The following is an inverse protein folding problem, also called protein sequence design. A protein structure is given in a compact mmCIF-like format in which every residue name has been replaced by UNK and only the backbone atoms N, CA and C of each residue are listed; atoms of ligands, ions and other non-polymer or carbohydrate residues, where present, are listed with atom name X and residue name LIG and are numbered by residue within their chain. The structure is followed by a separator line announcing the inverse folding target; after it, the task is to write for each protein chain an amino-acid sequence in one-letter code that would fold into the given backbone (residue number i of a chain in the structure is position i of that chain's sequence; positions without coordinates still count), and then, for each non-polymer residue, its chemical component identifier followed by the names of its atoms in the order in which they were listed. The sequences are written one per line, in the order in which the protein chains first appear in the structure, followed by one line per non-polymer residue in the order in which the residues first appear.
data_IF_233608194662
#
_entry.id   IF_233608194662
#
_cell.length_a   1.000
_cell.length_b   1.000
_cell.length_c   1.000
_cell.angle_alpha   90.00
_cell.angle_beta   90.00
_cell.angle_gamma   90.00
#
_symmetry.space_group_name_H-M   'P 1'
#
loop_
_entity.id
_entity.type
_entity.pdbx_description
1 polymer ?
#
# COMPACT_ATOMS: atom_id res chain seq x y z
N UNK A 1 12.30 -5.91 38.15
CA UNK A 1 11.43 -5.84 39.19
C UNK A 1 9.82 -4.54 38.57
N UNK A 2 10.46 -3.93 38.04
CA UNK A 2 8.86 -3.04 37.66
C UNK A 2 7.91 -3.47 37.52
N UNK A 3 8.00 -4.68 36.77
CA UNK A 3 6.77 -5.44 35.79
C UNK A 3 6.13 -5.97 37.26
N UNK A 4 7.07 -6.44 38.27
CA UNK A 4 6.43 -7.74 39.24
C UNK A 4 5.99 -6.65 40.41
N UNK A 5 6.32 -5.18 40.52
CA UNK A 5 5.68 -3.99 41.05
C UNK A 5 4.10 -3.76 40.59
N UNK A 6 4.53 -3.03 39.75
CA UNK A 6 3.54 -1.98 38.97
C UNK A 6 2.55 -2.51 37.94
N UNK A 7 3.09 -3.71 37.21
CA UNK A 7 1.89 -4.61 36.42
C UNK A 7 0.90 -4.59 36.79
N UNK A 8 0.71 -5.49 38.21
CA UNK A 8 -0.79 -5.83 38.62
C UNK A 8 -1.79 -4.57 39.20
N UNK A 9 -1.40 -3.59 39.05
CA UNK A 9 -1.87 -2.48 39.53
C UNK A 9 -1.96 -1.94 38.39
N UNK A 10 -1.90 -1.72 37.20
CA UNK A 10 -1.99 -1.22 35.93
C UNK A 10 -3.00 -2.24 34.81
N UNK A 11 -2.39 -3.10 35.03
CA UNK A 11 -3.08 -4.54 34.41
C UNK A 11 -4.85 -4.16 34.08
N UNK A 12 -5.84 -4.14 34.44
CA UNK A 12 -7.01 -3.60 34.33
C UNK A 12 -6.83 -2.40 33.00
N UNK A 13 -5.92 -1.67 33.18
CA UNK A 13 -5.92 -0.52 32.05
C UNK A 13 -4.98 -0.67 30.97
N UNK A 14 -4.46 -2.08 30.48
CA UNK A 14 -3.48 -2.23 29.40
C UNK A 14 -4.44 -2.60 28.20
N UNK A 15 -4.27 -2.04 27.24
CA UNK A 15 -5.07 -1.87 25.93
C UNK A 15 -4.00 -2.94 24.84
N UNK A 16 -2.69 -2.26 25.05
CA UNK A 16 -1.92 -3.31 24.11
C UNK A 16 -0.92 -3.94 24.92
N UNK A 17 -0.29 -4.96 24.49
CA UNK A 17 1.03 -5.59 24.91
C UNK A 17 1.75 -6.31 23.69
N UNK A 18 2.94 -5.67 23.50
CA UNK A 18 3.85 -6.52 23.05
C UNK A 18 5.13 -7.31 23.65
N UNK A 19 5.18 -8.50 23.25
CA UNK A 19 6.49 -9.17 23.86
C UNK A 19 7.17 -9.78 22.89
N UNK A 20 8.40 -10.04 23.53
CA UNK A 20 9.79 -10.27 22.22
C UNK A 20 10.56 -11.10 23.24
N UNK A 21 11.14 -12.44 22.60
CA UNK A 21 11.82 -13.22 22.80
C UNK A 21 13.29 -13.40 21.96
N UNK A 22 13.76 -12.58 21.72
CA UNK A 22 14.70 -12.20 20.77
C UNK A 22 16.13 -12.05 21.40
N UNK A 23 17.48 -12.22 21.10
CA UNK A 23 18.75 -12.23 21.43
C UNK A 23 19.07 -11.75 22.53
N UNK A 24 18.58 -10.46 22.79
CA UNK A 24 19.02 -9.25 23.94
C UNK A 24 17.88 -10.07 25.02
N UNK A 25 16.72 -10.46 24.47
CA UNK A 25 15.52 -10.53 25.61
C UNK A 25 14.91 -12.03 25.43
N UNK A 26 16.32 -12.89 25.88
CA UNK A 26 15.27 -14.41 25.87
C UNK A 26 14.76 -14.72 27.04
N UNK A 27 14.14 -15.59 27.18
CA UNK A 27 12.49 -15.98 28.38
C UNK A 27 11.48 -14.48 28.78
N UNK A 28 11.88 -13.51 28.02
CA UNK A 28 11.08 -12.57 28.49
C UNK A 28 9.33 -12.71 28.50
N UNK A 29 8.83 -13.31 27.33
CA UNK A 29 7.91 -14.09 27.34
C UNK A 29 7.51 -14.58 28.93
N UNK A 30 8.54 -15.88 29.18
CA UNK A 30 7.65 -16.57 30.24
C UNK A 30 8.05 -16.48 31.62
N UNK A 31 9.07 -14.68 31.48
CA UNK A 31 9.00 -14.13 32.85
C UNK A 31 8.24 -13.20 32.68
N UNK A 32 7.69 -13.03 32.32
CA UNK A 32 6.17 -12.08 31.57
C UNK A 32 4.96 -12.73 32.70
N UNK A 33 5.16 -13.55 31.79
CA UNK A 33 3.65 -14.79 31.91
C UNK A 33 4.04 -15.43 33.85
N UNK A 34 5.09 -15.18 34.30
CA UNK A 34 5.18 -15.54 35.47
C UNK A 34 4.32 -14.69 36.47
N UNK A 35 4.76 -13.38 36.77
CA UNK A 35 4.26 -12.12 37.04
C UNK A 35 2.62 -11.63 37.28
N UNK A 36 2.09 -11.80 36.02
CA UNK A 36 0.69 -11.88 36.23
C UNK A 36 0.13 -12.79 36.12
N UNK A 37 0.26 -14.30 35.81
CA UNK A 37 -0.27 -15.46 36.56
C UNK A 37 -1.14 -15.58 35.48
N UNK A 38 -1.32 -14.89 34.89
CA UNK A 38 -2.61 -15.19 33.53
C UNK A 38 -2.97 -13.81 32.78
N UNK A 39 -3.07 -14.03 31.53
CA UNK A 39 -3.70 -12.77 30.91
C UNK A 39 -5.62 -12.38 31.32
N UNK A 40 -5.79 -13.14 31.91
CA UNK A 40 -7.44 -12.62 32.20
C UNK A 40 -7.19 -11.65 33.45
N UNK A 41 -6.03 -11.07 33.89
CA UNK A 41 -5.80 -9.90 34.76
C UNK A 41 -6.25 -8.31 33.35
N UNK A 42 -5.28 -8.57 32.22
CA UNK A 42 -5.32 -7.98 31.10
C UNK A 42 -7.01 -7.59 30.54
N UNK A 43 -8.02 -7.47 31.65
CA UNK A 43 -9.07 -7.49 30.84
C UNK A 43 -9.69 -6.27 29.97
N UNK A 44 -8.90 -5.43 29.24
CA UNK A 44 -9.13 -4.27 28.52
C UNK A 44 -8.39 -4.76 27.50
N UNK A 45 -7.29 -6.07 27.11
CA UNK A 45 -6.61 -5.65 26.27
C UNK A 45 -6.91 -6.01 25.04
N UNK A 46 -7.05 -5.26 23.96
CA UNK A 46 -7.26 -4.93 22.43
C UNK A 46 -6.36 -5.72 21.30
N UNK A 47 -4.63 -5.70 22.00
CA UNK A 47 -3.70 -6.29 20.91
C UNK A 47 -3.07 -7.02 21.78
N UNK A 48 -2.58 -8.21 21.21
CA UNK A 48 -1.64 -8.43 21.52
C UNK A 48 -0.42 -8.90 20.12
N UNK A 49 0.77 -8.47 20.84
CA UNK A 49 1.55 -8.78 19.55
C UNK A 49 3.20 -9.90 20.62
N UNK A 50 3.34 -10.61 19.93
CA UNK A 50 4.73 -11.59 19.84
C UNK A 50 5.22 -11.85 18.89
N UNK A 51 6.46 -11.54 19.71
CA UNK A 51 7.75 -11.83 18.54
C UNK A 51 8.60 -12.87 19.07
N UNK A 52 9.43 -13.22 17.77
CA UNK A 52 10.29 -14.38 18.71
C UNK A 52 10.54 -15.28 19.07
N UNK A 53 8.91 -15.69 19.55
CA UNK A 53 8.47 -16.52 20.29
C UNK A 53 9.45 -18.60 19.60
N UNK A 54 10.02 -18.71 20.88
CA UNK A 54 10.93 -19.84 20.48
C UNK A 54 10.10 -21.02 20.88
N UNK A 55 9.01 -21.44 21.47
CA UNK A 55 8.01 -22.53 21.96
C UNK A 55 7.24 -22.57 21.67
N UNK A 56 6.84 -23.72 20.68
CA UNK A 56 5.37 -23.90 20.20
C UNK A 56 4.61 -24.21 21.50
N UNK A 57 4.86 -24.99 22.44
CA UNK A 57 3.80 -24.77 23.66
C UNK A 57 3.55 -23.27 24.59
N UNK A 58 4.95 -23.07 24.83
CA UNK A 58 4.41 -21.75 25.04
C UNK A 58 3.67 -20.67 24.39
N UNK A 59 3.44 -20.72 22.94
CA UNK A 59 2.65 -19.58 22.67
C UNK A 59 0.87 -20.49 22.33
N UNK A 60 1.32 -21.98 22.38
CA UNK A 60 -0.04 -22.40 22.68
C UNK A 60 -0.69 -22.33 24.21
N UNK A 61 0.20 -22.22 25.02
CA UNK A 61 -0.13 -21.43 26.06
C UNK A 61 -0.98 -20.31 26.46
N UNK A 62 -0.63 -19.34 25.63
CA UNK A 62 -0.85 -17.74 25.65
C UNK A 62 -2.10 -18.26 25.10
N UNK A 63 -2.26 -19.05 23.63
CA UNK A 63 -3.04 -18.64 22.87
C UNK A 63 -4.56 -19.37 23.81
N UNK A 64 -4.47 -20.38 24.64
CA UNK A 64 -5.43 -20.94 25.81
C UNK A 64 -5.81 -20.11 26.73
N UNK A 65 -5.08 -18.91 26.84
CA UNK A 65 -5.18 -18.07 27.86
C UNK A 65 -6.18 -16.87 27.23
N UNK A 66 -5.91 -16.78 25.96
CA UNK A 66 -6.91 -15.30 24.95
C UNK A 66 -7.98 -15.55 24.80
N UNK A 67 -8.66 -16.83 25.30
CA UNK A 67 -9.78 -17.84 24.42
C UNK A 67 -10.53 -16.66 25.18
N UNK A 68 -9.87 -16.33 27.23
CA UNK A 68 -10.65 -15.82 27.92
C UNK A 68 -10.78 -13.94 27.75
N UNK A 69 -10.06 -13.63 26.79
CA UNK A 69 -9.41 -12.01 26.50
C UNK A 69 -11.03 -11.43 25.70
N UNK A 70 -12.07 -11.03 26.23
CA UNK A 70 -13.16 -10.82 25.49
C UNK A 70 -13.36 -9.39 24.94
N UNK A 71 -12.16 -8.75 24.24
CA UNK A 71 -11.60 -7.44 24.10
C UNK A 71 -10.72 -7.74 23.03
N UNK A 72 -10.20 -8.69 23.06
CA UNK A 72 -8.39 -9.16 22.06
C UNK A 72 -9.42 -9.05 20.75
N UNK A 73 -8.83 -8.17 19.61
CA UNK A 73 -9.14 -8.14 18.52
C UNK A 73 -8.41 -7.88 17.28
N UNK A 74 -6.68 -7.82 18.02
CA UNK A 74 -5.92 -7.81 16.67
C UNK A 74 -5.00 -8.53 17.26
N UNK A 75 -4.59 -9.55 17.16
CA UNK A 75 -3.15 -10.89 17.07
C UNK A 75 -2.45 -10.74 16.12
N UNK A 76 -1.06 -10.30 16.48
CA UNK A 76 0.37 -10.17 15.76
C UNK A 76 1.12 -11.35 16.39
N UNK A 77 1.35 -12.17 15.45
CA UNK A 77 2.62 -13.43 16.11
C UNK A 77 3.44 -13.43 14.67
N UNK A 78 4.76 -13.01 15.12
CA UNK A 78 5.54 -12.62 13.86
C UNK A 78 7.11 -13.41 14.29
N UNK A 79 7.67 -13.52 13.90
CA UNK A 79 9.06 -14.38 13.78
C UNK A 79 9.44 -15.34 14.91
N UNK A 80 8.23 -16.09 15.41
CA UNK A 80 8.02 -17.27 15.65
C UNK A 80 9.25 -18.53 14.85
N UNK A 81 10.13 -19.16 15.73
CA UNK A 81 11.31 -20.03 15.43
C UNK A 81 10.76 -21.46 15.88
N UNK A 82 10.10 -22.77 15.25
CA UNK A 82 9.38 -23.66 15.82
C UNK A 82 10.57 -24.75 15.16
N UNK A 83 10.16 -25.71 15.52
CA UNK A 83 11.07 -27.00 15.13
C UNK A 83 9.70 -27.83 13.61
N UNK A 84 10.05 -27.64 13.12
CA UNK A 84 9.13 -28.07 12.20
C UNK A 84 8.24 -29.68 12.72
N UNK A 85 9.22 -31.06 13.83
CA UNK A 85 8.31 -31.60 14.04
C UNK A 85 7.48 -31.77 15.17
N UNK A 86 7.53 -30.66 15.97
CA UNK A 86 7.13 -30.19 16.81
C UNK A 86 5.61 -29.31 16.84
N UNK A 87 5.34 -28.65 15.66
CA UNK A 87 4.43 -27.99 15.33
C UNK A 87 2.78 -28.86 14.95
N UNK A 88 1.75 -28.70 15.44
CA UNK A 88 0.19 -29.24 14.85
C UNK A 88 -0.24 -27.83 14.31
N UNK A 89 -0.07 -27.54 13.17
CA UNK A 89 -0.16 -26.56 12.56
C UNK A 89 -2.06 -26.10 12.87
N UNK A 90 -2.62 -27.35 12.53
CA UNK A 90 -3.99 -27.52 12.30
C UNK A 90 -4.68 -27.06 13.98
N UNK A 91 -4.40 -27.47 14.93
CA UNK A 91 -4.31 -27.29 16.21
C UNK A 91 -3.92 -25.53 16.38
N UNK A 92 -2.77 -25.07 16.10
CA UNK A 92 -2.03 -24.02 15.82
C UNK A 92 -3.09 -23.04 15.30
N UNK A 93 -3.77 -23.06 14.15
CA UNK A 93 -4.83 -22.32 13.08
C UNK A 93 -6.02 -21.94 14.19
N UNK A 94 -6.75 -23.88 14.40
CA UNK A 94 -7.35 -23.47 15.37
C UNK A 94 -8.20 -23.08 16.62
N UNK A 95 -6.71 -22.70 17.58
CA UNK A 95 -6.23 -21.95 18.51
C UNK A 95 -6.35 -20.54 18.14
N UNK A 96 -6.08 -20.32 17.33
CA UNK A 96 -5.86 -18.62 16.45
C UNK A 96 -6.72 -18.48 16.65
N UNK A 97 -7.95 -18.91 15.75
CA UNK A 97 -9.10 -18.25 14.56
C UNK A 97 -10.52 -18.64 15.56
N UNK A 98 -10.51 -19.71 16.55
CA UNK A 98 -11.63 -19.94 17.65
C UNK A 98 -11.63 -18.50 18.80
N UNK A 99 -10.49 -18.04 18.76
CA UNK A 99 -10.66 -16.42 19.05
C UNK A 99 -11.63 -15.75 19.36
N UNK A 100 -12.97 -15.51 20.06
CA UNK A 100 -14.49 -14.90 19.68
C UNK A 100 -14.44 -13.64 19.07
N UNK A 101 -13.27 -12.94 19.20
CA UNK A 101 -13.33 -11.54 18.84
C UNK A 101 -12.47 -11.23 18.08
N UNK A 102 -11.43 -11.80 17.06
CA UNK A 102 -10.21 -11.50 16.68
C UNK A 102 -10.79 -11.52 15.59
N UNK A 103 -10.35 -9.82 14.75
CA UNK A 103 -10.74 -9.38 13.58
C UNK A 103 -9.53 -9.23 12.79
N UNK A 104 -8.30 -8.95 13.40
CA UNK A 104 -6.98 -8.78 12.90
C UNK A 104 -5.91 -9.60 13.39
N UNK A 105 -5.97 -10.46 12.45
CA UNK A 105 -4.29 -11.53 12.50
C UNK A 105 -3.22 -11.47 12.04
N UNK A 106 -2.06 -11.04 11.95
CA UNK A 106 -1.26 -11.52 11.55
C UNK A 106 -0.39 -12.51 12.04
N UNK A 107 0.01 -13.56 11.05
CA UNK A 107 0.54 -14.88 11.55
C UNK A 107 1.96 -15.18 10.63
N UNK A 108 3.05 -14.83 11.29
CA UNK A 108 4.36 -14.87 10.49
C UNK A 108 4.96 -16.03 11.29
N UNK A 109 5.75 -16.99 10.62
CA UNK A 109 6.11 -18.21 11.18
C UNK A 109 7.36 -18.21 10.54
N UNK A 110 8.69 -18.63 10.86
CA UNK A 110 9.86 -17.87 10.29
C UNK A 110 10.24 -19.63 10.62
N UNK A 111 11.14 -20.03 9.33
CA UNK A 111 11.29 -21.54 9.67
C UNK A 111 11.06 -22.88 9.05
N UNK A 112 10.13 -23.01 9.24
CA UNK A 112 9.25 -24.66 8.54
C UNK A 112 9.94 -25.34 7.48
N UNK A 113 10.67 -24.06 7.10
CA UNK A 113 11.53 -25.09 5.54
C UNK A 113 12.83 -25.95 5.91
N UNK A 114 12.98 -26.43 6.84
CA UNK A 114 14.18 -27.43 6.46
C UNK A 114 14.21 -27.87 5.01
N UNK A 115 14.36 -27.46 4.41
CA UNK A 115 14.61 -27.29 2.97
C UNK A 115 14.45 -28.84 2.07
N UNK A 116 15.64 -29.80 2.21
CA UNK A 116 15.23 -31.08 2.57
C UNK A 116 14.35 -32.44 2.54
N UNK A 117 12.98 -31.83 3.00
CA UNK A 117 11.72 -32.37 3.02
C UNK A 117 11.08 -31.57 2.59
N UNK A 118 11.16 -30.55 2.18
CA UNK A 118 10.07 -29.48 1.27
C UNK A 118 8.94 -30.32 -0.07
N UNK A 119 9.80 -31.03 -0.71
CA UNK A 119 9.02 -31.88 -1.81
C UNK A 119 8.20 -32.75 -1.39
N UNK A 120 7.72 -33.44 -0.46
CA UNK A 120 7.22 -34.78 -0.16
C UNK A 120 5.59 -33.63 0.88
N UNK A 121 6.21 -32.39 1.39
CA UNK A 121 4.89 -31.89 2.51
C UNK A 121 4.14 -30.69 1.76
N UNK A 122 5.11 -30.38 0.67
CA UNK A 122 4.22 -29.15 0.47
C UNK A 122 2.19 -29.16 -0.14
N UNK A 123 2.29 -30.42 -0.59
CA UNK A 123 1.16 -30.51 -0.68
C UNK A 123 0.37 -30.77 0.70
N UNK A 124 1.00 -31.38 1.63
CA UNK A 124 0.20 -31.25 3.07
C UNK A 124 -0.52 -30.18 3.70
N UNK A 125 1.13 -29.14 3.70
CA UNK A 125 0.87 -28.01 4.02
C UNK A 125 -0.29 -26.87 2.81
N UNK A 126 -0.46 -27.55 1.91
CA UNK A 126 -1.64 -26.94 1.41
C UNK A 126 -3.08 -27.03 1.21
N UNK A 127 -3.37 -27.90 1.30
CA UNK A 127 -4.56 -28.98 1.92
C UNK A 127 -4.94 -28.55 3.25
N UNK A 128 -4.04 -28.22 4.35
CA UNK A 128 -3.86 -27.30 5.80
C UNK A 128 -4.60 -26.18 5.77
N UNK A 129 -3.56 -25.31 4.51
CA UNK A 129 -3.81 -23.71 4.39
C UNK A 129 -5.39 -23.36 3.98
N UNK A 130 -5.82 -24.09 2.98
CA UNK A 130 -7.03 -24.51 1.88
C UNK A 130 -7.82 -24.44 3.31
N UNK A 131 -7.87 -25.53 4.12
CA UNK A 131 -8.51 -26.06 5.55
C UNK A 131 -9.06 -25.50 6.01
N UNK A 132 -7.96 -24.47 6.85
CA UNK A 132 -8.01 -23.18 7.41
C UNK A 132 -8.97 -22.09 6.82
N UNK A 133 -8.50 -21.51 5.49
CA UNK A 133 -8.97 -20.90 4.76
C UNK A 133 -10.59 -21.16 4.45
N UNK A 134 -11.02 -22.36 4.54
CA UNK A 134 -12.55 -22.91 4.30
C UNK A 134 -13.39 -22.85 5.79
N UNK A 135 -12.42 -23.05 6.62
CA UNK A 135 -13.38 -22.33 7.90
C UNK A 135 -13.59 -21.33 8.32
N UNK A 136 -12.94 -20.11 8.12
CA UNK A 136 -12.64 -18.83 7.91
C UNK A 136 -13.91 -18.12 7.71
N UNK A 137 -14.96 -17.82 7.21
CA UNK A 137 -15.72 -16.93 7.33
C UNK A 137 -16.00 -15.34 7.21
N UNK A 138 -14.86 -14.79 7.86
CA UNK A 138 -14.34 -13.65 8.65
C UNK A 138 -13.18 -13.33 8.62
N UNK A 139 -12.23 -14.08 7.56
CA UNK A 139 -10.77 -13.82 7.38
C UNK A 139 -11.37 -12.47 6.65
N UNK A 140 -11.24 -11.17 6.94
CA UNK A 140 -10.91 -9.96 5.69
C UNK A 140 -9.39 -9.59 5.12
N UNK A 141 -8.96 -9.91 6.07
CA UNK A 141 -7.16 -9.54 5.74
C UNK A 141 -6.04 -10.89 5.87
N UNK A 142 -5.71 -11.33 4.54
CA UNK A 142 -4.82 -12.39 4.59
C UNK A 142 -3.38 -11.92 4.31
N UNK A 143 -2.48 -11.84 4.75
CA UNK A 143 -1.13 -11.67 4.84
C UNK A 143 -0.12 -13.37 4.43
N UNK A 144 0.42 -13.36 3.41
CA UNK A 144 1.04 -14.30 3.25
C UNK A 144 2.60 -13.92 3.17
N UNK A 145 3.43 -14.15 4.10
CA UNK A 145 4.71 -14.11 4.50
C UNK A 145 5.12 -15.30 3.55
N UNK A 146 6.39 -15.80 3.03
CA UNK A 146 7.03 -16.27 2.45
C UNK A 146 8.82 -16.10 2.70
N UNK A 147 9.36 -17.46 2.54
CA UNK A 147 10.84 -17.57 2.33
C UNK A 147 11.35 -17.10 0.69
N UNK A 148 11.91 -15.42 0.45
CA UNK A 148 12.22 -15.69 -0.74
C UNK A 148 12.94 -17.02 -1.52
N UNK A 149 13.64 -18.05 -0.97
CA UNK A 149 14.05 -19.27 -1.24
C UNK A 149 13.42 -20.59 -2.33
N UNK A 150 12.09 -20.07 -1.90
CA UNK A 150 11.37 -20.67 -2.62
C UNK A 150 10.30 -20.27 -3.87
N UNK A 151 10.56 -21.72 -4.88
CA UNK A 151 9.55 -20.49 -6.03
C UNK A 151 8.30 -20.68 -5.45
N UNK A 152 7.52 -19.58 -5.83
CA UNK A 152 5.91 -19.27 -5.94
C UNK A 152 5.50 -20.76 -6.28
N UNK A 153 4.47 -21.63 -5.10
CA UNK A 153 4.03 -22.64 -5.13
C UNK A 153 3.07 -22.07 -6.17
N UNK A 154 2.40 -22.62 -7.45
CA UNK A 154 1.21 -22.19 -8.54
C UNK A 154 0.12 -22.68 -7.05
N UNK A 155 -0.06 -23.32 -6.40
CA UNK A 155 -0.94 -23.62 -5.29
C UNK A 155 -1.18 -22.19 -4.45
N UNK A 156 -0.82 -21.24 -4.35
CA UNK A 156 -1.13 -20.07 -4.17
C UNK A 156 -2.51 -19.74 -5.18
N UNK A 157 -2.19 -19.79 -6.29
CA UNK A 157 -3.56 -19.76 -7.32
C UNK A 157 -4.62 -20.67 -7.19
N UNK A 158 -4.57 -21.88 -6.15
CA UNK A 158 -5.92 -22.71 -6.35
C UNK A 158 -6.39 -22.42 -4.88
N UNK A 159 -5.65 -21.38 -3.72
CA UNK A 159 -6.46 -21.18 -2.84
C UNK A 159 -8.17 -20.15 -3.09
N UNK A 160 -9.25 -20.85 -1.91
CA UNK A 160 -10.46 -20.07 -2.27
C UNK A 160 -10.45 -19.83 -0.83
N UNK A 161 -11.51 -18.38 -0.46
CA UNK A 161 -11.83 -18.08 0.61
C UNK A 161 -12.85 -16.83 0.47
N UNK A 162 -14.32 -17.24 0.03
CA UNK A 162 -15.30 -16.12 0.52
C UNK A 162 -15.26 -14.46 0.72
N UNK A 163 -14.58 -14.66 2.11
CA UNK A 163 -14.50 -13.43 3.34
C UNK A 163 -13.07 -13.01 2.82
N UNK A 164 -12.34 -13.56 2.00
CA UNK A 164 -10.98 -12.67 2.18
C UNK A 164 -11.14 -11.52 0.91
N UNK A 165 -11.16 -10.01 1.58
CA UNK A 165 -11.20 -8.58 0.35
C UNK A 165 -9.76 -8.51 0.73
N UNK A 166 -8.87 -8.20 1.83
CA UNK A 166 -7.52 -7.44 1.19
C UNK A 166 -6.25 -9.38 1.26
N UNK A 167 -5.76 -8.65 -0.10
CA UNK A 167 -4.78 -9.85 0.13
C UNK A 167 -3.22 -9.14 -0.15
N UNK A 168 -2.40 -9.38 0.94
CA UNK A 168 -0.93 -8.61 1.13
C UNK A 168 0.09 -10.24 0.45
N UNK A 169 0.36 -9.95 -0.28
CA UNK A 169 1.54 -11.05 -0.66
C UNK A 169 3.59 -9.62 -0.80
N UNK A 170 3.03 -8.78 -0.34
CA UNK A 170 4.34 -7.43 -0.45
C UNK A 170 5.68 -8.34 0.33
N UNK A 171 5.20 -9.34 1.58
CA UNK A 171 6.19 -9.95 2.11
C UNK A 171 6.96 -11.02 1.73
N UNK A 172 6.42 -11.44 0.59
CA UNK A 172 7.02 -12.77 -0.24
C UNK A 172 8.27 -12.19 -0.43
N UNK A 173 9.02 -11.39 -0.30
CA UNK A 173 10.44 -10.64 -0.82
C UNK A 173 10.52 -10.82 -2.29
N UNK A 174 9.17 -11.13 -3.43
CA UNK A 174 9.63 -11.74 -4.97
C UNK A 174 8.66 -10.69 -5.74
N UNK A 175 9.39 -10.13 -6.89
CA UNK A 175 8.69 -9.15 -7.63
C UNK A 175 8.21 -10.42 -8.73
N UNK A 176 6.63 -10.23 -9.06
CA UNK A 176 5.51 -10.72 -9.52
C UNK A 176 6.11 -10.26 -11.58
N UNK A 177 6.60 -11.40 -11.73
CA UNK A 177 6.15 -10.79 -13.60
C UNK A 177 5.26 -10.97 -14.19
N UNK A 178 4.68 -10.60 -15.65
CA UNK A 178 3.83 -10.47 -16.14
C UNK A 178 2.80 -11.52 -16.06
N UNK A 179 3.41 -12.29 -16.00
CA UNK A 179 2.36 -14.11 -16.29
C UNK A 179 1.95 -14.54 -15.49
N UNK A 180 2.83 -13.78 -14.40
CA UNK A 180 2.43 -14.58 -12.64
C UNK A 180 1.40 -13.26 -12.10
N UNK A 181 1.53 -12.26 -12.67
CA UNK A 181 0.46 -11.23 -12.22
C UNK A 181 -0.19 -11.74 -12.62
N UNK A 182 -1.13 -11.83 -14.10
CA UNK A 182 -1.93 -12.71 -15.07
C UNK A 182 -2.44 -13.78 -14.02
N UNK A 183 -1.40 -14.86 -13.88
CA UNK A 183 -2.36 -16.11 -13.15
C UNK A 183 -2.67 -15.58 -11.79
N UNK A 184 -2.18 -14.83 -11.01
CA UNK A 184 -2.60 -14.68 -9.93
C UNK A 184 -4.26 -13.60 -9.90
N UNK A 185 -4.18 -12.85 -10.95
CA UNK A 185 -5.30 -12.15 -11.29
C UNK A 185 -6.69 -12.88 -11.65
N UNK A 186 -6.13 -14.21 -11.87
CA UNK A 186 -7.20 -14.98 -12.32
C UNK A 186 -7.51 -16.02 -11.44
N UNK A 187 -6.85 -16.25 -9.87
CA UNK A 187 -6.92 -17.23 -9.25
C UNK A 187 -8.22 -16.86 -8.06
N UNK A 188 -9.23 -17.80 -7.27
CA UNK A 188 -10.01 -17.91 -6.60
C UNK A 188 -9.69 -16.65 -5.82
N UNK A 189 -8.72 -16.58 -5.05
CA UNK A 189 -8.26 -16.03 -3.97
C UNK A 189 -8.35 -14.37 -4.01
N UNK A 190 -8.11 -14.05 -5.48
CA UNK A 190 -8.05 -12.73 -5.74
C UNK A 190 -9.11 -12.16 -6.95
N UNK A 191 -10.08 -12.84 -7.28
CA UNK A 191 -11.07 -12.67 -8.17
C UNK A 191 -12.14 -11.77 -6.87
N UNK A 192 -11.86 -12.28 -5.81
CA UNK A 192 -12.98 -11.85 -5.10
C UNK A 192 -12.15 -10.29 -4.17
N UNK A 193 -10.52 -10.23 -4.40
CA UNK A 193 -9.98 -9.51 -3.71
C UNK A 193 -10.29 -7.98 -3.87
N UNK A 194 -10.90 -7.09 -3.28
CA UNK A 194 -10.88 -5.13 -3.11
C UNK A 194 -9.61 -5.05 -3.14
N UNK A 195 -8.84 -5.43 -2.18
CA UNK A 195 -7.55 -5.06 -2.33
C UNK A 195 -6.03 -5.66 -2.39
N UNK A 196 -5.47 -5.79 -3.23
CA UNK A 196 -4.69 -6.62 -3.59
C UNK A 196 -3.07 -5.49 -3.76
N UNK A 197 -2.03 -6.25 -2.62
CA UNK A 197 -0.28 -5.77 -2.54
C UNK A 197 0.58 -6.48 -2.91
N UNK A 198 1.37 -6.21 -3.82
CA UNK A 198 2.03 -7.41 -4.25
C UNK A 198 3.35 -6.34 -5.23
N UNK A 199 4.43 -6.88 -5.16
CA UNK A 199 5.70 -6.40 -5.53
C UNK A 199 5.96 -6.91 -6.81
N UNK A 200 6.69 -5.73 -7.96
CA UNK A 200 6.07 -6.20 -9.34
C UNK A 200 7.63 -6.03 -10.17
N UNK A 201 7.99 -6.54 -11.13
CA UNK A 201 9.31 -6.68 -12.09
C UNK A 201 9.42 -5.22 -12.41
N UNK A 202 8.06 -4.82 -12.83
CA UNK A 202 8.43 -3.83 -13.84
C UNK A 202 6.85 -2.63 -13.77
N UNK A 203 7.06 -1.76 -13.22
CA UNK A 203 5.78 -0.76 -12.76
C UNK A 203 4.97 -0.34 -13.61
N UNK A 204 5.42 -0.36 -15.44
CA UNK A 204 4.93 0.69 -16.08
C UNK A 204 4.16 -0.30 -17.05
N UNK A 205 4.58 -1.27 -17.54
CA UNK A 205 3.84 -2.23 -18.38
C UNK A 205 2.62 -3.16 -18.10
N UNK A 206 3.02 -3.28 -16.49
CA UNK A 206 1.65 -4.18 -15.56
C UNK A 206 0.45 -3.13 -15.68
N UNK A 207 0.34 -1.98 -15.31
CA UNK A 207 -0.76 -1.47 -14.91
C UNK A 207 -1.86 -1.17 -15.63
N UNK A 208 -0.98 -0.57 -17.10
CA UNK A 208 -1.97 -0.77 -18.04
C UNK A 208 -3.00 -1.48 -18.50
N UNK A 209 -2.27 -3.04 -18.43
CA UNK A 209 -3.25 -4.71 -18.48
C UNK A 209 -4.44 -4.97 -17.66
N UNK A 210 -3.94 -4.61 -16.20
CA UNK A 210 -4.77 -4.56 -15.26
C UNK A 210 -5.99 -4.01 -15.04
N UNK A 211 -5.83 -2.18 -15.79
CA UNK A 211 -7.01 -1.46 -15.60
C UNK A 211 -8.06 -1.51 -16.63
N UNK A 212 -7.62 -2.51 -17.86
CA UNK A 212 -8.32 -2.66 -18.88
C UNK A 212 -9.57 -3.43 -19.01
N UNK A 213 -8.90 -4.90 -18.04
CA UNK A 213 -10.11 -5.78 -17.56
C UNK A 213 -11.01 -5.81 -16.44
N UNK A 214 -10.81 -4.30 -15.18
CA UNK A 214 -11.24 -5.07 -14.72
C UNK A 214 -12.86 -4.58 -14.94
N UNK A 215 -12.94 -3.97 -15.85
CA UNK A 215 -13.90 -2.54 -16.06
C UNK A 215 -15.04 -3.90 -16.98
N UNK A 216 -14.52 -4.85 -17.30
CA UNK A 216 -16.00 -5.94 -17.53
C UNK A 216 -15.92 -6.91 -16.50
N UNK A 217 -17.16 -6.48 -15.91
CA UNK A 217 -18.22 -7.49 -15.57
C UNK A 217 -19.06 -7.64 -16.63
N UNK A 218 -18.95 -9.34 -16.67
CA UNK A 218 -19.91 -10.17 -17.27
C UNK A 218 -21.78 -9.37 -17.06
N UNK A 219 -22.37 -8.71 -17.93
CA UNK A 219 -23.51 -8.87 -17.49
C UNK A 219 -24.07 -9.91 -17.22
N UNK A 220 -25.02 -9.72 -16.73
CA UNK A 220 -26.05 -10.50 -15.96
C UNK A 220 -27.33 -10.60 -17.50
N UNK A 221 -27.76 -12.01 -18.00
CA UNK A 221 -28.73 -12.19 -18.88
C UNK A 221 -30.25 -11.65 -18.12
N UNK A 222 -30.50 -10.38 -19.07
CA UNK A 222 -32.01 -10.29 -18.67
C UNK A 222 -32.95 -10.54 -20.13
N UNK A 223 -34.23 -11.09 -19.82
CA UNK A 223 -35.00 -11.13 -20.83
C UNK A 223 -35.49 -10.57 -22.27
N UNK A 224 -35.87 -11.02 -23.29
CA UNK A 224 -36.04 -10.16 -24.39
C UNK A 224 -37.43 -9.39 -24.48
N UNK A 225 -37.22 -7.95 -24.72
CA UNK A 225 -38.27 -7.31 -25.22
C UNK A 225 -37.93 -6.36 -25.93
N UNK A 226 -38.32 -6.18 -26.97
CA UNK A 226 -38.56 -5.94 -28.68
C UNK A 226 -39.15 -4.56 -28.22
N UNK A 227 -38.49 -3.30 -29.15
CA UNK A 227 -38.75 -2.86 -30.29
C UNK A 227 -37.95 -1.19 -30.55
N UNK A 228 -38.38 -1.13 -32.22
CA UNK A 228 -37.39 -0.05 -32.95
C UNK A 228 -37.91 1.44 -32.75
N UNK A 229 -36.97 2.18 -32.96
CA UNK A 229 -37.10 3.71 -33.23
C UNK A 229 -35.79 4.30 -33.67
N UNK A 230 -35.76 4.91 -34.31
CA UNK A 230 -34.24 5.19 -34.88
C UNK A 230 -34.20 6.93 -34.63
N UNK A 231 -32.97 6.72 -34.17
CA UNK A 231 -31.60 7.67 -33.92
C UNK A 231 -31.12 8.37 -35.21
N UNK A 232 -31.65 7.66 -36.14
CA UNK A 232 -30.84 8.27 -38.02
C UNK A 232 -31.04 9.37 -38.83
N UNK A 233 -32.29 10.25 -38.05
CA UNK A 233 -32.99 11.21 -38.67
C UNK A 233 -32.53 12.79 -38.35
N UNK A 234 -31.84 12.34 -36.86
CA UNK A 234 -31.42 14.05 -36.22
C UNK A 234 -29.92 14.38 -36.60
N UNK A 235 -29.29 12.73 -37.24
CA UNK A 235 -27.60 13.66 -37.52
C UNK A 235 -27.81 14.16 -38.78
N UNK A 236 -28.54 13.60 -39.49
CA UNK A 236 -28.94 14.08 -41.07
C UNK A 236 -29.16 15.72 -41.19
N UNK A 237 -30.01 15.94 -40.66
CA UNK A 237 -30.67 16.76 -40.30
C UNK A 237 -29.68 18.11 -39.95
N UNK A 238 -28.88 17.89 -39.02
CA UNK A 238 -27.58 18.79 -38.23
C UNK A 238 -26.15 19.17 -39.42
N UNK A 239 -26.34 17.75 -39.87
CA UNK A 239 -25.05 18.12 -41.24
C UNK A 239 -25.39 18.75 -42.51
N UNK A 240 -26.93 18.54 -42.48
CA UNK A 240 -27.10 19.63 -43.87
C UNK A 240 -27.58 20.76 -43.71
N UNK A 241 -27.48 21.62 -42.05
CA UNK A 241 -27.37 22.80 -41.25
C UNK A 241 -26.06 23.27 -41.68
N UNK A 242 -25.08 22.16 -40.89
CA UNK A 242 -24.04 22.74 -40.83
C UNK A 242 -22.97 23.17 -42.19
N UNK A 243 -22.92 22.12 -43.27
CA UNK A 243 -22.82 22.25 -44.59
C UNK A 243 -23.33 23.59 -45.37
N UNK A 244 -24.25 24.75 -44.74
CA UNK A 244 -24.95 25.72 -45.61
C UNK A 244 -24.02 26.70 -44.97
N UNK A 245 -23.34 26.77 -44.33
CA UNK A 245 -22.79 28.02 -43.17
C UNK A 245 -21.54 28.75 -43.96
N UNK A 246 -21.57 30.00 -44.08
CA UNK A 246 -20.56 30.84 -44.98
C UNK A 246 -19.05 30.12 -44.53
N UNK A 247 -17.91 30.12 -44.98
CA UNK A 247 -16.54 29.98 -44.69
C UNK A 247 -16.55 30.87 -43.69
N UNK A 248 -16.46 31.51 -43.48
CA UNK A 248 -15.65 32.90 -42.29
C UNK A 248 -15.58 32.13 -40.71
N UNK A 249 -15.18 31.53 -39.82
CA UNK A 249 -15.08 30.75 -38.85
C UNK A 249 -15.68 32.09 -37.68
N UNK A 250 -15.36 33.27 -38.22
CA UNK A 250 -16.08 34.00 -37.11
C UNK A 250 -17.56 34.28 -37.12
N UNK A 251 -18.31 34.43 -38.46
CA UNK A 251 -19.45 34.08 -38.66
C UNK A 251 -20.38 33.24 -38.55
N UNK A 252 -19.66 32.09 -38.51
CA UNK A 252 -20.07 30.86 -38.30
C UNK A 252 -20.34 31.12 -36.56
N UNK A 253 -19.30 31.38 -35.66
CA UNK A 253 -19.33 31.30 -34.32
C UNK A 253 -20.69 32.15 -33.99
N UNK A 254 -20.74 33.08 -34.19
CA UNK A 254 -21.92 34.27 -34.21
C UNK A 254 -23.80 33.53 -34.39
N UNK A 255 -23.53 32.85 -35.47
CA UNK A 255 -24.65 32.42 -36.57
C UNK A 255 -24.98 30.89 -35.30
N UNK A 256 -23.92 30.25 -34.86
CA UNK A 256 -24.09 29.13 -34.28
C UNK A 256 -24.62 29.95 -32.93
N UNK A 257 -24.36 30.53 -32.25
CA UNK A 257 -24.76 31.38 -30.51
C UNK A 257 -26.00 31.76 -31.16
N UNK A 258 -26.54 32.47 -32.09
CA UNK A 258 -27.74 32.76 -32.54
C UNK A 258 -28.84 31.69 -32.07
N UNK A 259 -28.37 30.55 -33.34
CA UNK A 259 -28.99 29.36 -33.02
C UNK A 259 -29.50 28.55 -32.24
N UNK A 260 -28.88 28.31 -31.12
CA UNK A 260 -28.25 27.84 -30.12
C UNK A 260 -29.23 28.77 -28.88
N UNK A 261 -29.38 30.00 -29.07
CA UNK A 261 -30.07 30.69 -28.09
C UNK A 261 -31.80 30.84 -28.07
N UNK A 262 -31.97 30.67 -29.60
CA UNK A 262 -33.43 30.44 -30.51
C UNK A 262 -34.10 29.32 -30.05
N UNK A 263 -32.96 28.24 -30.49
CA UNK A 263 -33.36 26.88 -29.76
C UNK A 263 -33.35 26.34 -28.19
N UNK A 264 -32.88 27.25 -27.63
CA UNK A 264 -32.84 26.73 -25.84
C UNK A 264 -32.07 24.97 -25.30
N UNK A 265 -31.15 25.43 -26.36
CA UNK A 265 -30.20 23.86 -25.94
C UNK A 265 -29.24 24.47 -25.09
N UNK A 266 -29.58 24.58 -24.08
CA UNK A 266 -28.18 24.55 -22.76
C UNK A 266 -27.42 23.58 -22.93
N UNK A 267 -27.25 22.51 -23.36
CA UNK A 267 -26.45 21.51 -23.37
C UNK A 267 -24.96 21.36 -24.32
N UNK A 268 -25.44 21.81 -25.59
CA UNK A 268 -24.24 22.43 -26.42
C UNK A 268 -23.28 23.37 -25.65
N UNK A 269 -23.94 24.73 -25.65
CA UNK A 269 -23.20 25.74 -25.10
C UNK A 269 -22.19 25.57 -24.30
N UNK A 270 -22.25 24.68 -22.74
CA UNK A 270 -21.69 23.89 -21.67
C UNK A 270 -20.83 23.13 -21.89
N UNK A 271 -20.76 22.92 -23.22
CA UNK A 271 -20.06 21.24 -23.92
C UNK A 271 -18.57 22.20 -24.41
N UNK A 272 -19.26 23.24 -25.01
CA UNK A 272 -18.32 23.86 -26.14
C UNK A 272 -17.68 24.99 -25.42
N UNK A 273 -18.10 25.41 -24.10
CA UNK A 273 -16.87 26.20 -23.12
C UNK A 273 -16.27 25.42 -22.42
N UNK A 274 -16.64 24.59 -21.90
CA UNK A 274 -15.59 23.37 -21.44
C UNK A 274 -14.31 22.87 -22.56
N UNK A 275 -14.48 23.17 -24.15
CA UNK A 275 -13.19 22.94 -24.66
C UNK A 275 -12.33 23.83 -24.73
N UNK A 276 -12.75 25.14 -24.47
CA UNK A 276 -12.17 26.59 -24.68
C UNK A 276 -11.20 26.49 -22.94
N UNK A 277 -11.65 26.20 -22.14
CA UNK A 277 -11.14 26.68 -20.88
C UNK A 277 -9.40 25.14 -20.59
N UNK A 278 -9.83 24.33 -21.56
CA UNK A 278 -8.70 23.26 -21.75
C UNK A 278 -7.79 23.84 -22.39
N UNK A 279 -7.73 25.01 -23.09
CA UNK A 279 -6.54 25.54 -24.22
C UNK A 279 -6.20 26.36 -23.55
N UNK A 280 -6.91 27.06 -22.25
CA UNK A 280 -6.07 28.28 -21.83
C UNK A 280 -5.27 27.53 -20.04
N UNK A 281 -5.36 26.40 -20.21
CA UNK A 281 -4.53 25.92 -18.97
C UNK A 281 -3.59 25.11 -19.37
N UNK A 282 -3.76 24.75 -20.55
CA UNK A 282 -1.94 24.19 -21.10
C UNK A 282 -0.79 24.69 -21.18
N UNK A 283 -0.56 25.61 -20.89
CA UNK A 283 0.73 26.29 -20.37
C UNK A 283 1.33 26.79 -18.47
N UNK A 284 0.37 26.34 -18.02
CA UNK A 284 0.68 26.45 -16.50
C UNK A 284 0.37 24.46 -15.32
N UNK A 285 0.52 23.57 -16.37
CA UNK A 285 1.05 22.13 -15.80
C UNK A 285 2.35 21.71 -16.36
N UNK A 286 3.51 22.63 -16.09
CA UNK A 286 4.38 22.08 -15.76
C UNK A 286 4.44 21.40 -14.27
N UNK A 287 4.26 20.70 -13.97
CA UNK A 287 4.12 19.83 -12.83
C UNK A 287 5.25 20.30 -11.50
N UNK A 288 4.75 21.05 -10.70
CA UNK A 288 5.45 20.98 -9.34
C UNK A 288 5.55 19.64 -8.64
N UNK A 289 6.83 18.87 -8.40
CA UNK A 289 6.47 17.83 -7.97
C UNK A 289 7.17 17.92 -6.28
N UNK A 290 5.93 18.01 -5.95
CA UNK A 290 6.39 18.29 -4.31
C UNK A 290 7.04 17.10 -3.44
N UNK A 291 8.48 16.65 -3.49
CA UNK A 291 9.23 15.88 -3.62
C UNK A 291 9.60 16.08 -1.97
N UNK A 292 9.26 15.19 -0.78
CA UNK A 292 9.50 15.31 0.53
C UNK A 292 10.77 14.77 0.83
N UNK A 293 12.29 15.28 1.31
CA UNK A 293 13.44 14.96 1.34
C UNK A 293 13.13 14.70 2.92
N UNK A 294 13.00 13.63 3.17
CA UNK A 294 13.17 12.75 4.77
C UNK A 294 14.21 11.36 4.88
N UNK A 295 15.58 11.12 5.64
CA UNK A 295 15.33 9.71 5.48
C UNK A 295 14.78 8.74 5.45
N UNK A 296 13.45 8.60 6.09
CA UNK A 296 12.72 7.52 6.04
C UNK A 296 11.87 7.22 4.46
N UNK A 297 12.07 8.57 3.85
CA UNK A 297 10.97 7.67 2.53
C UNK A 297 12.57 7.43 1.47
N UNK A 298 11.54 6.33 0.83
CA UNK A 298 12.62 5.90 -0.48
C UNK A 298 12.63 6.70 -1.41
N UNK A 299 11.74 8.38 -1.38
CA UNK A 299 12.03 8.80 -2.89
C UNK A 299 12.67 9.87 -2.89
N UNK A 300 13.89 9.54 -1.98
CA UNK A 300 15.07 10.46 -2.51
C UNK A 300 16.05 10.33 -3.44
N UNK A 301 15.65 8.42 -3.84
CA UNK A 301 16.34 7.81 -5.34
C UNK A 301 15.98 8.60 -6.38
N UNK A 302 14.17 8.39 -6.58
CA UNK A 302 13.81 9.69 -7.36
C UNK A 302 13.90 10.79 -7.40
N UNK A 303 13.88 11.31 -7.00
CA UNK A 303 14.38 13.09 -6.78
C UNK A 303 16.15 12.94 -7.29
N UNK A 304 16.46 12.34 -7.10
CA UNK A 304 18.24 11.94 -7.60
C UNK A 304 18.31 11.61 -9.01
N UNK A 305 17.57 10.52 -9.29
CA UNK A 305 17.38 10.50 -10.84
C UNK A 305 16.09 11.44 -11.43
N UNK A 306 15.68 12.43 -11.03
CA UNK A 306 14.50 13.66 -11.38
C UNK A 306 16.08 14.44 -11.82
N UNK A 307 16.92 15.14 -11.09
CA UNK A 307 17.63 15.86 -11.17
C UNK A 307 19.06 15.60 -12.24
N UNK A 308 19.15 14.27 -11.81
CA UNK A 308 20.37 13.51 -12.93
C UNK A 308 20.10 14.09 -14.49
N UNK A 309 18.78 14.42 -14.68
CA UNK A 309 18.12 14.64 -16.05
C UNK A 309 18.61 15.95 -16.20
N UNK A 310 18.74 17.08 -15.20
CA UNK A 310 18.70 18.73 -15.56
C UNK A 310 19.82 19.33 -14.82
N UNK A 311 20.99 18.30 -13.89
CA UNK A 311 22.13 18.72 -13.10
C UNK A 311 23.15 18.07 -13.39
N UNK A 312 23.98 18.91 -13.98
CA UNK A 312 25.31 17.91 -14.51
C UNK A 312 25.85 17.82 -13.09
N UNK A 313 27.09 16.54 -13.21
CA UNK A 313 27.63 15.79 -12.31
C UNK A 313 27.11 14.94 -11.09
N UNK A 314 25.70 15.07 -11.08
CA UNK A 314 24.61 14.34 -10.17
C UNK A 314 24.71 12.79 -10.36
N UNK A 315 24.97 12.74 -11.53
CA UNK A 315 24.79 10.90 -11.94
C UNK A 315 26.05 10.60 -11.23
N UNK A 316 25.31 9.35 -9.87
CA UNK A 316 25.75 8.21 -9.31
C UNK A 316 26.65 8.94 -8.07
N UNK A 317 26.20 10.14 -7.48
CA UNK A 317 26.39 10.31 -6.13
C UNK A 317 25.25 9.90 -5.37
N UNK A 318 25.59 8.73 -4.27
CA UNK A 318 25.32 8.42 -3.31
C UNK A 318 24.34 9.33 -2.04
N UNK A 319 22.90 9.04 -1.90
CA UNK A 319 22.83 9.95 -0.46
C UNK A 319 23.42 10.82 0.46
N UNK A 320 24.46 10.00 1.22
CA UNK A 320 25.26 10.92 1.60
C UNK A 320 26.02 12.02 0.92
N UNK A 321 27.23 11.36 -0.21
CA UNK A 321 27.63 12.39 -1.21
C UNK A 321 26.56 13.67 -1.58
N UNK A 322 25.20 13.39 -1.93
CA UNK A 322 24.74 14.52 -2.20
C UNK A 322 24.39 15.21 -0.90
N UNK A 323 23.83 14.94 0.15
CA UNK A 323 23.37 15.63 1.15
C UNK A 323 24.42 16.50 1.69
N UNK A 324 25.72 16.34 1.58
CA UNK A 324 27.19 16.88 1.77
C UNK A 324 27.38 18.16 0.78
N UNK A 325 26.91 18.21 -0.35
CA UNK A 325 26.51 19.14 -1.33
C UNK A 325 25.77 19.78 -1.00
N UNK A 326 24.42 19.40 -0.50
CA UNK A 326 23.43 20.34 -0.22
C UNK A 326 24.07 21.09 1.64
N UNK A 327 24.74 20.86 2.24
CA UNK A 327 24.48 21.34 3.67
C UNK A 327 25.94 21.33 4.29
N UNK A 328 26.69 22.18 5.16
CA UNK A 328 27.98 22.65 5.38
C UNK A 328 28.91 21.35 6.19
N UNK A 329 27.73 20.99 7.03
CA UNK A 329 28.25 19.53 8.19
C UNK A 329 26.56 19.55 8.58
N UNK A 330 26.63 18.08 8.30
CA UNK A 330 25.67 16.94 8.48
C UNK A 330 25.80 16.75 9.55
N UNK A 331 26.65 17.41 10.91
CA UNK A 331 26.25 16.24 12.32
C UNK A 331 25.69 17.97 13.07
N UNK A 332 25.65 19.23 12.46
CA UNK A 332 25.23 20.04 12.64
C UNK A 332 23.39 20.45 12.42
N UNK A 333 22.76 20.53 12.81
CA UNK A 333 21.23 20.61 13.22
C UNK A 333 21.03 22.02 11.93
N UNK A 334 21.52 22.66 12.49
CA UNK A 334 21.44 24.24 11.50
C UNK A 334 21.68 24.23 10.57
N UNK A 335 22.95 23.77 10.11
CA UNK A 335 23.74 23.57 8.92
C UNK A 335 22.56 22.42 8.07
N UNK A 336 21.55 21.16 8.59
CA UNK A 336 20.67 20.65 7.91
C UNK A 336 19.16 21.27 7.80
N UNK A 337 19.17 22.20 8.29
CA UNK A 337 17.94 23.15 8.19
C UNK A 337 18.52 24.58 7.69
N UNK A 338 19.26 24.35 6.53
CA UNK A 338 19.92 25.90 6.26
C UNK A 338 19.80 27.15 6.76
N UNK A 339 19.73 27.08 8.26
CA UNK A 339 19.99 27.67 9.26
C UNK A 339 21.92 28.79 9.46
N UNK A 340 22.22 27.61 8.63
CA UNK A 340 23.69 28.17 9.06
C UNK A 340 24.11 29.44 8.12
N UNK A 341 24.76 30.65 8.81
CA UNK A 341 25.02 31.19 8.41
C UNK A 341 26.13 31.86 7.64
N UNK A 342 26.55 31.03 7.22
CA UNK A 342 28.13 30.54 7.15
C UNK A 342 28.48 30.66 5.35
N UNK A 343 27.00 29.61 4.92
CA UNK A 343 26.13 28.85 3.54
C UNK A 343 25.06 28.56 3.07
N UNK A 344 24.22 29.73 3.47
CA UNK A 344 22.81 29.74 3.15
C UNK A 344 22.73 29.91 1.47
N UNK A 345 23.95 30.25 0.76
CA UNK A 345 24.23 30.18 -0.55
C UNK A 345 25.04 28.75 -1.15
N UNK A 346 25.19 27.81 -0.48
CA UNK A 346 25.95 26.72 -0.76
C UNK A 346 25.40 25.62 -2.02
N UNK A 347 23.76 25.86 -1.72
CA UNK A 347 23.23 24.99 -2.81
C UNK A 347 23.00 25.80 -4.28
N UNK A 348 22.75 27.18 -3.93
CA UNK A 348 22.62 28.13 -5.25
C UNK A 348 24.28 27.73 -5.50
N UNK A 349 25.35 27.87 -5.26
CA UNK A 349 26.41 28.14 -6.21
C UNK A 349 26.90 26.42 -6.45
N UNK A 350 26.83 25.59 -6.05
CA UNK A 350 26.93 24.41 -6.66
C UNK A 350 25.91 23.69 -7.47
N UNK A 351 24.81 23.81 -7.47
CA UNK A 351 23.89 22.87 -8.28
C UNK A 351 23.25 23.81 -9.28
N UNK A 352 23.01 25.33 -9.17
CA UNK A 352 22.45 26.14 -10.06
C UNK A 352 23.49 26.86 -10.93
N UNK A 353 24.82 26.70 -10.71
CA UNK A 353 25.40 26.88 -11.95
C UNK A 353 25.97 25.85 -12.55
N UNK A 354 25.61 24.25 -12.12
CA UNK A 354 25.51 22.89 -12.80
C UNK A 354 24.10 22.56 -13.83
N UNK A 355 22.80 23.49 -13.99
CA UNK A 355 21.53 22.70 -14.34
C UNK A 355 22.28 23.04 -16.11
N UNK A 356 21.67 21.89 -16.73
CA UNK A 356 22.19 21.97 -17.86
C UNK A 356 20.92 22.49 -18.63
N UNK A 357 19.77 22.66 -18.11
CA UNK A 357 18.80 22.86 -19.10
C UNK A 357 18.08 24.55 -18.09
N UNK A 358 18.55 25.45 -18.86
CA UNK A 358 17.89 26.80 -18.35
C UNK A 358 16.41 27.27 -18.07
N UNK A 359 15.80 26.08 -18.49
CA UNK A 359 14.09 26.12 -18.33
C UNK A 359 13.72 25.87 -17.25
N UNK A 360 14.64 24.98 -16.53
CA UNK A 360 14.41 24.32 -15.25
C UNK A 360 14.58 25.29 -14.12
N UNK A 361 13.38 25.78 -13.25
CA UNK A 361 13.85 26.21 -12.30
C UNK A 361 13.58 25.42 -10.91
N UNK A 362 14.82 25.30 -10.10
CA UNK A 362 14.93 24.43 -8.53
C UNK A 362 14.79 25.32 -7.64
N UNK A 363 13.26 24.91 -7.20
CA UNK A 363 13.28 26.19 -5.74
C UNK A 363 13.53 25.19 -4.22
N UNK A 364 13.93 25.45 -3.61
CA UNK A 364 14.05 24.73 -2.49
C UNK A 364 13.06 25.94 -0.91
N UNK A 365 12.31 24.86 -0.42
CA UNK A 365 11.66 25.28 0.61
C UNK A 365 11.49 24.92 1.88
N UNK A 366 11.31 25.52 3.09
CA UNK A 366 11.48 24.94 4.23
C UNK A 366 10.20 24.90 5.13
N UNK A 367 9.95 23.25 5.30
CA UNK A 367 9.19 23.18 5.88
C UNK A 367 8.95 23.96 7.58
N UNK A 368 8.04 25.03 7.70
CA UNK A 368 8.20 25.47 9.38
C UNK A 368 7.30 24.88 9.62
N UNK A 369 7.02 24.51 11.34
CA UNK A 369 6.02 24.38 12.05
C UNK A 369 6.08 25.39 12.33
N UNK A 370 4.64 26.08 12.30
CA UNK A 370 4.01 27.31 13.27
C UNK A 370 4.32 26.99 14.60
N UNK A 371 3.87 27.88 16.05
CA UNK A 371 4.15 27.48 17.02
C UNK A 371 2.43 27.03 17.51
N UNK A 372 1.81 27.18 16.44
CA UNK A 372 0.10 26.36 16.68
C UNK A 372 0.23 25.12 16.03
N UNK A 373 1.39 24.71 15.61
CA UNK A 373 1.82 23.13 15.06
C UNK A 373 1.43 22.93 14.15
N UNK A 374 1.03 23.80 13.03
CA UNK A 374 0.59 23.80 11.43
C UNK A 374 1.43 23.90 10.88
N UNK A 375 1.75 23.08 10.10
CA UNK A 375 3.29 23.08 8.95
C UNK A 375 2.61 23.78 7.52
N UNK A 376 3.48 24.87 7.42
CA UNK A 376 3.66 25.63 6.30
C UNK A 376 5.06 25.65 5.35
N UNK A 377 4.89 25.53 4.13
CA UNK A 377 6.25 25.73 3.27
C UNK A 377 6.61 27.44 3.51
N UNK A 378 7.72 27.68 3.41
CA UNK A 378 8.21 28.75 3.76
C UNK A 378 9.30 28.98 2.37
#
# INVERSE_FOLDING_TARGET
MICQQHLPFIANRVIAVSLTDDDNTLEQINLFLSYILSFNKLIQLRSLSLYYVRSYETLMKILDQCHRLCYLTHLNISDCYFQANQVDFQLLAYSIWSLPRLMHCNFEVVGLMNINAVSSHADTYHSQLQDLLNHEHNLHYLCIHHDASLPIQMSLFKYANTSVRQLNLTDYNRYYNEEECIKLSHSPLCIQCELLSIMVTNREINLRKFRSKSKSNPARPSPPVSSFSTKQSKSKALNRVLNALPVNKDKQFELIKEIAVGLNIVKLQKQFERNQQSLSTDIKKTTSYNLCLCVHHENISLLLQALDKHVRGIKSIDLNSFIKLLVCDDSQELCMFSNCNLYSNNFKMKIQDEIIDSSVIIEWSLWSTSKEGKSSLV
#
